data_IF_840414146948
#
_entry.id   IF_840414146948
#
_cell.length_a   1.000
_cell.length_b   1.000
_cell.length_c   1.000
_cell.angle_alpha   90.00
_cell.angle_beta   90.00
_cell.angle_gamma   90.00
#
_symmetry.space_group_name_H-M   'P 1'
#
loop_
_entity.id
_entity.type
_entity.pdbx_description
1 polymer ?
#
# COMPACT_ATOMS: atom_id res chain seq x y z
N UNK A 1 26.89 -43.49 17.58
CA UNK A 1 27.20 -42.84 16.05
C UNK A 1 25.51 -42.73 15.61
N UNK A 2 24.25 -43.51 15.69
CA UNK A 2 23.49 -43.34 15.30
C UNK A 2 22.15 -42.02 16.03
N UNK A 3 22.89 -41.27 17.32
CA UNK A 3 22.19 -40.56 17.82
C UNK A 3 22.23 -39.18 17.32
N UNK A 4 23.73 -38.89 16.67
CA UNK A 4 24.34 -37.93 15.87
C UNK A 4 23.72 -37.64 14.45
N UNK A 5 23.75 -38.74 13.79
CA UNK A 5 23.16 -38.64 12.54
C UNK A 5 21.18 -38.54 12.70
N UNK A 6 20.82 -38.80 13.15
CA UNK A 6 19.41 -38.68 13.59
C UNK A 6 19.40 -36.59 14.13
N UNK A 7 20.04 -36.53 14.81
CA UNK A 7 20.00 -35.21 15.02
C UNK A 7 20.30 -34.44 13.81
N UNK A 8 21.32 -34.59 13.60
CA UNK A 8 21.68 -33.87 11.55
C UNK A 8 20.41 -33.94 10.72
N UNK A 9 19.94 -35.18 10.65
CA UNK A 9 19.09 -35.12 9.71
C UNK A 9 17.67 -34.58 10.23
N UNK A 10 17.59 -34.41 11.39
CA UNK A 10 16.18 -33.09 11.73
C UNK A 10 16.45 -32.22 11.59
N UNK A 11 17.69 -31.29 12.05
CA UNK A 11 18.68 -30.02 11.61
C UNK A 11 18.31 -29.96 10.38
N UNK A 12 19.19 -30.64 9.56
CA UNK A 12 18.72 -30.67 7.92
C UNK A 12 17.03 -30.40 7.76
N UNK A 13 16.02 -31.30 7.81
CA UNK A 13 14.66 -31.42 7.73
C UNK A 13 14.39 -29.60 8.29
N UNK A 14 14.55 -29.15 9.43
CA UNK A 14 14.18 -28.26 9.82
C UNK A 14 14.73 -26.58 9.01
N UNK A 15 15.86 -26.82 8.57
CA UNK A 15 16.34 -25.90 7.82
C UNK A 15 15.82 -25.81 6.38
N UNK A 16 15.55 -27.27 5.89
CA UNK A 16 14.47 -26.91 4.58
C UNK A 16 12.88 -26.29 4.62
N UNK A 17 12.97 -26.60 5.91
CA UNK A 17 11.09 -26.44 6.14
C UNK A 17 11.42 -24.70 6.17
N UNK A 18 12.31 -24.13 6.41
CA UNK A 18 12.60 -22.67 6.74
C UNK A 18 12.61 -21.73 5.85
N UNK A 19 13.21 -22.79 4.68
CA UNK A 19 13.65 -21.99 3.34
C UNK A 19 12.51 -21.88 2.31
N UNK A 20 11.65 -22.63 2.89
CA UNK A 20 9.96 -23.12 1.55
C UNK A 20 8.65 -21.71 2.19
N UNK A 21 9.32 -20.85 3.31
CA UNK A 21 8.21 -19.76 3.46
C UNK A 21 8.90 -18.75 3.70
N UNK A 22 9.86 -18.16 2.96
CA UNK A 22 10.50 -17.34 1.97
C UNK A 22 9.62 -16.98 0.66
N UNK A 23 8.20 -17.28 0.87
CA UNK A 23 7.56 -16.64 -0.22
C UNK A 23 7.41 -15.36 0.16
N UNK A 24 8.10 -14.09 0.17
CA UNK A 24 7.69 -12.52 0.18
C UNK A 24 6.85 -12.90 -0.85
N UNK A 25 5.78 -12.46 -0.68
CA UNK A 25 4.59 -11.98 -1.43
C UNK A 25 4.86 -10.88 -2.24
N UNK A 26 6.29 -10.73 -2.98
CA UNK A 26 6.64 -9.63 -4.49
C UNK A 26 4.80 -9.35 -4.84
N UNK A 27 4.41 -8.51 -4.62
CA UNK A 27 3.08 -7.88 -5.59
C UNK A 27 2.80 -8.16 -6.79
N UNK A 28 3.13 -9.24 -7.54
CA UNK A 28 3.48 -9.23 -8.81
C UNK A 28 2.54 -10.28 -9.62
N UNK A 29 1.70 -10.29 -9.25
CA UNK A 29 0.41 -10.22 -10.02
C UNK A 29 -0.37 -9.13 -10.20
N UNK A 30 0.51 -8.39 -11.82
CA UNK A 30 -0.23 -7.67 -12.39
C UNK A 30 -1.78 -8.26 -12.92
N UNK A 31 -2.53 -7.18 -12.55
CA UNK A 31 -3.72 -7.56 -12.80
C UNK A 31 -3.89 -6.24 -14.51
N UNK A 32 -4.13 -7.50 -15.35
CA UNK A 32 -4.05 -7.03 -16.75
C UNK A 32 -4.82 -5.77 -17.87
N UNK A 33 -6.19 -6.12 -16.46
CA UNK A 33 -7.01 -5.01 -16.49
C UNK A 33 -6.93 -3.69 -16.80
N UNK A 34 -5.61 -3.81 -15.75
CA UNK A 34 -5.51 -2.25 -14.84
C UNK A 34 -3.75 -1.30 -16.01
N UNK A 35 -3.96 -2.47 -17.40
CA UNK A 35 -2.84 -2.41 -17.64
C UNK A 35 -2.85 -1.24 -18.46
N UNK A 36 -1.90 -0.53 -19.41
CA UNK A 36 -2.32 0.40 -20.77
C UNK A 36 -1.24 0.59 -20.90
N UNK A 37 -1.57 0.84 -22.64
CA UNK A 37 -0.65 0.67 -23.86
C UNK A 37 0.65 1.67 -24.06
N UNK A 38 0.34 3.13 -23.19
CA UNK A 38 1.25 4.29 -23.51
C UNK A 38 1.57 4.35 -21.65
N UNK A 39 2.93 4.95 -21.50
CA UNK A 39 3.21 4.98 -20.69
C UNK A 39 2.79 6.07 -19.36
N UNK A 40 2.02 6.08 -18.31
CA UNK A 40 1.00 6.88 -18.21
C UNK A 40 1.64 7.87 -17.01
N UNK A 41 2.32 9.38 -17.14
CA UNK A 41 2.37 10.48 -15.71
C UNK A 41 1.84 10.46 -14.65
N UNK A 42 0.59 10.34 -14.66
CA UNK A 42 -0.22 9.87 -13.22
C UNK A 42 -0.49 9.05 -13.01
N UNK A 43 -1.11 8.59 -11.50
CA UNK A 43 -1.70 7.64 -10.95
C UNK A 43 -3.23 8.06 -10.42
N UNK A 44 -3.60 7.10 -10.17
CA UNK A 44 -5.11 7.51 -8.81
C UNK A 44 -3.87 6.71 -7.93
N UNK A 45 -3.79 7.55 -6.76
CA UNK A 45 -3.68 7.50 -5.35
C UNK A 45 -4.92 6.69 -5.22
N UNK A 46 -5.10 5.65 -3.97
CA UNK A 46 -6.13 5.05 -4.24
C UNK A 46 -6.08 5.07 -1.82
N UNK A 47 -6.88 5.47 -1.16
CA UNK A 47 -6.56 6.13 0.14
C UNK A 47 -7.99 5.04 0.56
N UNK A 48 -7.60 3.97 1.58
CA UNK A 48 -8.89 3.38 1.88
C UNK A 48 -8.95 3.89 3.56
N UNK A 49 -10.24 3.96 3.52
CA UNK A 49 -10.76 4.77 5.25
C UNK A 49 -11.61 3.91 5.67
N UNK A 50 -11.87 4.44 7.21
CA UNK A 50 -12.81 3.39 8.12
C UNK A 50 -13.68 2.89 7.90
N UNK A 51 -14.51 3.87 7.37
CA UNK A 51 -16.54 3.39 7.03
C UNK A 51 -16.75 4.94 6.55
N UNK A 52 -18.13 4.78 5.77
CA UNK A 52 -18.93 5.57 4.99
C UNK A 52 -19.41 7.11 6.25
N UNK A 53 -19.81 6.42 7.20
CA UNK A 53 -20.40 6.87 7.94
C UNK A 53 -19.50 8.24 9.26
N UNK A 54 -17.99 7.85 9.09
CA UNK A 54 -17.59 8.54 9.82
C UNK A 54 -16.64 9.61 9.15
N UNK A 55 -16.83 11.12 9.58
CA UNK A 55 -16.02 12.20 8.63
C UNK A 55 -14.73 12.25 8.95
N UNK A 56 -14.16 11.94 7.82
CA UNK A 56 -12.88 12.10 8.15
C UNK A 56 -12.27 13.11 7.24
N UNK A 57 -11.10 13.96 7.77
CA UNK A 57 -10.43 14.52 7.30
C UNK A 57 -8.75 13.66 6.21
N UNK A 58 -8.99 13.88 5.33
CA UNK A 58 -8.02 13.37 4.40
C UNK A 58 -6.67 14.93 3.90
N UNK A 59 -5.22 14.39 4.67
CA UNK A 59 -4.71 15.76 3.88
C UNK A 59 -3.46 15.25 3.29
N UNK A 60 -3.24 15.27 1.92
CA UNK A 60 -2.28 14.72 1.39
C UNK A 60 -0.98 16.10 1.13
N UNK A 61 -0.01 15.28 1.03
CA UNK A 61 1.28 16.23 1.13
C UNK A 61 2.51 15.16 0.05
N UNK A 62 2.93 16.65 -0.46
CA UNK A 62 4.14 15.92 -1.11
C UNK A 62 5.29 15.91 -0.56
N UNK A 63 6.06 14.42 -0.66
CA UNK A 63 7.49 14.48 0.03
C UNK A 63 7.05 14.27 1.89
N UNK A 64 7.94 14.21 2.54
CA UNK A 64 7.43 13.64 3.83
C UNK A 64 6.76 14.91 4.58
N UNK A 65 6.03 14.28 5.82
CA UNK A 65 5.29 15.37 6.34
C UNK A 65 6.26 16.25 6.95
N UNK A 66 7.19 16.43 7.44
CA UNK A 66 8.33 17.12 8.21
C UNK A 66 7.91 18.37 7.10
N UNK A 67 8.11 18.24 5.38
CA UNK A 67 8.11 19.28 4.11
C UNK A 67 6.82 20.05 4.14
N UNK A 68 6.18 19.63 4.97
CA UNK A 68 4.37 20.33 5.20
C UNK A 68 4.21 21.11 3.81
N UNK A 69 4.53 20.18 3.12
CA UNK A 69 3.99 20.60 1.19
C UNK A 69 2.69 20.08 0.88
N UNK A 70 1.04 20.71 1.64
CA UNK A 70 0.20 20.13 1.26
C UNK A 70 -0.35 20.25 -0.47
N UNK A 71 -0.46 18.95 -1.15
CA UNK A 71 -0.85 18.72 -2.41
C UNK A 71 -2.50 18.98 -2.30
N UNK A 72 -3.20 18.59 -1.33
CA UNK A 72 -4.66 18.56 -1.47
C UNK A 72 -5.38 18.68 0.12
N UNK A 73 -6.39 18.57 -0.12
CA UNK A 73 -7.35 18.36 1.07
C UNK A 73 -8.54 18.01 1.36
N UNK A 74 -8.98 17.22 1.63
CA UNK A 74 -10.60 17.33 1.87
C UNK A 74 -11.39 16.59 3.24
N UNK A 75 -12.05 17.81 3.41
CA UNK A 75 -12.71 17.68 4.95
C UNK A 75 -14.29 16.97 4.84
N UNK A 76 -14.57 16.56 5.90
CA UNK A 76 -16.17 15.98 6.09
C UNK A 76 -15.77 14.99 5.00
N UNK A 77 -15.20 14.35 4.61
CA UNK A 77 -15.71 13.23 3.81
C UNK A 77 -16.12 11.71 4.28
N UNK A 78 -16.73 11.47 3.46
CA UNK A 78 -17.73 10.34 3.67
C UNK A 78 -17.64 9.49 3.04
N UNK A 79 -16.75 7.89 2.47
CA UNK A 79 -16.73 7.20 1.95
C UNK A 79 -15.70 6.18 2.31
N UNK A 80 -15.44 4.77 2.25
CA UNK A 80 -14.26 3.73 2.49
C UNK A 80 -12.97 4.18 1.52
N UNK A 81 -13.53 4.97 0.39
CA UNK A 81 -12.36 5.00 -0.03
C UNK A 81 -12.31 6.35 -0.75
N UNK A 82 -11.65 6.75 -0.77
CA UNK A 82 -11.02 8.47 -1.27
C UNK A 82 -9.48 8.39 -2.33
N UNK A 83 -9.98 8.88 -3.81
CA UNK A 83 -9.21 8.63 -4.76
C UNK A 83 -8.50 10.08 -5.09
N UNK A 84 -7.30 10.28 -5.63
CA UNK A 84 -6.74 11.06 -5.73
C UNK A 84 -6.16 10.93 -7.00
N UNK A 85 -5.76 12.25 -8.41
CA UNK A 85 -4.80 11.83 -8.99
C UNK A 85 -3.73 12.72 -8.54
N UNK A 86 -2.23 11.90 -8.70
CA UNK A 86 -0.68 12.34 -8.78
C UNK A 86 0.54 12.26 -9.35
N UNK A 87 0.81 12.52 -9.44
CA UNK A 87 2.13 12.65 -10.29
C UNK A 87 2.63 11.16 -10.15
N UNK A 88 3.63 10.91 -10.89
CA UNK A 88 3.99 9.36 -10.87
C UNK A 88 5.60 9.52 -9.99
N UNK A 89 6.39 8.78 -9.52
CA UNK A 89 8.11 8.41 -8.75
C UNK A 89 7.92 10.08 -8.04
N UNK A 90 6.99 10.64 -7.29
CA UNK A 90 6.61 11.15 -6.17
C UNK A 90 6.55 10.54 -4.84
N UNK A 91 7.26 11.35 -3.72
CA UNK A 91 6.38 10.60 -2.81
C UNK A 91 5.18 11.37 -1.97
N UNK A 92 4.08 10.68 -1.65
CA UNK A 92 2.96 11.05 -1.09
C UNK A 92 2.47 10.62 0.07
N UNK A 93 3.24 11.76 1.13
CA UNK A 93 2.63 11.04 2.77
C UNK A 93 0.84 11.75 3.31
N UNK A 94 0.31 10.75 2.79
CA UNK A 94 -1.16 10.95 3.62
C UNK A 94 -1.37 10.65 5.20
N UNK A 95 -2.33 11.73 5.85
CA UNK A 95 -2.95 11.48 6.85
C UNK A 95 -4.21 11.42 6.77
N UNK A 96 -5.13 10.86 7.68
CA UNK A 96 -6.51 10.84 7.73
C UNK A 96 -7.02 10.99 9.28
N UNK A 97 -7.72 12.39 9.82
CA UNK A 97 -8.01 12.12 11.46
C UNK A 97 -9.31 12.20 11.03
N UNK A 98 -9.69 11.27 12.04
CA UNK A 98 -11.18 10.60 12.45
C UNK A 98 -11.32 11.41 13.49
N UNK A 99 -12.73 11.95 13.83
CA UNK A 99 -12.83 12.28 15.32
C UNK A 99 -14.36 11.30 15.62
N UNK A 100 -14.19 10.65 16.44
CA UNK A 100 -15.24 9.67 17.35
C UNK A 100 -14.79 10.26 19.05
N UNK A 101 -16.36 9.99 19.40
CA UNK A 101 -16.79 10.79 20.86
C UNK A 101 -15.89 11.79 21.11
N UNK A 102 -15.66 12.86 20.26
CA UNK A 102 -14.62 14.42 20.40
C UNK A 102 -13.37 13.88 20.88
N UNK A 103 -12.83 12.94 20.24
CA UNK A 103 -11.37 12.95 20.43
C UNK A 103 -11.08 12.71 18.99
N UNK A 104 -9.47 13.02 18.52
CA UNK A 104 -9.21 12.74 17.23
C UNK A 104 -8.59 11.72 16.86
N UNK A 105 -7.80 10.89 16.41
CA UNK A 105 -7.78 9.89 15.81
C UNK A 105 -6.96 9.94 14.43
N UNK A 106 -5.73 9.79 14.30
CA UNK A 106 -4.93 9.67 12.67
C UNK A 106 -4.55 8.55 13.26
N UNK A 107 -4.65 8.41 11.02
CA UNK A 107 -4.01 7.60 10.73
C UNK A 107 -2.69 8.01 9.47
N UNK A 108 -1.88 7.76 8.87
CA UNK A 108 -0.74 8.06 8.40
C UNK A 108 -0.37 6.78 7.64
N UNK A 109 0.20 7.17 6.74
CA UNK A 109 0.55 6.25 5.48
C UNK A 109 1.37 6.84 4.35
N UNK A 110 2.60 6.39 3.77
CA UNK A 110 3.07 6.97 2.36
C UNK A 110 3.45 6.05 1.26
N UNK A 111 3.43 6.29 0.08
CA UNK A 111 3.59 5.55 -1.06
C UNK A 111 4.56 6.45 -2.15
N UNK A 112 5.25 6.01 -2.70
CA UNK A 112 5.71 6.49 -4.16
C UNK A 112 4.86 5.48 -5.18
N UNK A 113 4.37 6.40 -5.98
CA UNK A 113 3.36 5.60 -6.97
C UNK A 113 4.31 5.48 -8.29
N UNK A 114 4.47 4.41 -8.76
CA UNK A 114 5.23 3.93 -10.02
C UNK A 114 4.66 3.22 -11.29
N UNK A 115 5.48 3.08 -12.08
CA UNK A 115 5.14 2.32 -13.12
C UNK A 115 6.02 1.77 -13.81
N UNK A 116 5.77 -0.10 -14.06
CA UNK A 116 6.75 -0.86 -14.75
C UNK A 116 6.18 -1.61 -15.64
N UNK A 117 6.91 -1.75 -16.83
CA UNK A 117 6.13 -2.23 -18.22
C UNK A 117 6.79 -3.57 -18.15
N UNK A 118 5.85 -4.54 -18.75
CA UNK A 118 6.00 -6.01 -18.93
C UNK A 118 5.82 -6.46 -20.44
N UNK A 119 6.46 -7.31 -20.58
CA UNK A 119 6.30 -7.98 -22.01
C UNK A 119 5.63 -9.40 -22.07
N UNK A 120 5.55 -9.78 -20.81
CA UNK A 120 5.67 -11.55 -20.75
C UNK A 120 4.60 -11.98 -19.67
N UNK A 121 3.62 -10.81 -18.94
CA UNK A 121 2.67 -10.88 -18.00
C UNK A 121 1.24 -11.04 -18.56
N UNK A 122 1.35 -10.25 -19.43
CA UNK A 122 -0.62 -10.18 -19.78
C UNK A 122 -0.19 -10.50 -21.46
N UNK A 123 -1.32 -10.66 -22.39
CA UNK A 123 -1.36 -11.20 -23.93
C UNK A 123 -0.87 -10.10 -24.56
N UNK A 124 -0.96 -8.57 -23.72
CA UNK A 124 -0.03 -7.51 -25.05
C UNK A 124 0.82 -6.86 -24.21
N UNK A 125 2.01 -6.56 -24.38
CA UNK A 125 3.33 -5.68 -23.70
C UNK A 125 2.15 -4.26 -23.34
N UNK A 126 2.37 -3.89 -21.82
CA UNK A 126 1.76 -3.01 -21.33
C UNK A 126 2.56 -2.18 -19.84
N UNK A 127 1.94 -1.38 -19.82
CA UNK A 127 2.38 -0.56 -18.42
C UNK A 127 1.09 -0.85 -17.57
N UNK A 128 1.65 -0.97 -16.27
CA UNK A 128 0.84 -1.00 -15.39
C UNK A 128 1.69 -0.17 -13.79
N UNK A 129 0.41 0.29 -13.18
CA UNK A 129 0.90 1.51 -12.27
C UNK A 129 0.79 0.24 -10.92
N UNK A 130 1.88 0.86 -9.92
CA UNK A 130 1.84 -0.32 -8.74
C UNK A 130 2.37 1.00 -7.56
N UNK A 131 2.73 0.78 -6.39
CA UNK A 131 2.57 1.10 -4.84
C UNK A 131 1.78 2.44 -4.77
N UNK A 132 0.60 2.85 -5.10
CA UNK A 132 -0.38 3.43 -5.30
C UNK A 132 -1.53 3.71 -3.79
N UNK A 133 -1.71 2.46 -3.39
CA UNK A 133 -2.60 1.97 -2.28
C UNK A 133 -2.09 1.87 -0.78
N UNK A 134 -2.89 3.39 0.00
CA UNK A 134 -2.68 3.38 1.47
C UNK A 134 -3.99 2.94 2.16
N UNK A 135 -3.12 2.28 3.09
CA UNK A 135 -4.17 2.19 4.26
C UNK A 135 -4.38 2.51 5.66
N UNK A 136 -5.68 3.50 5.22
CA UNK A 136 -5.57 4.77 6.48
C UNK A 136 -6.83 4.15 7.42
N UNK A 137 -7.05 3.06 7.33
CA UNK A 137 -7.98 2.62 8.32
C UNK A 137 -7.76 2.40 9.74
N UNK A 138 -8.50 3.41 10.64
CA UNK A 138 -8.51 3.10 11.72
C UNK A 138 -8.76 1.51 12.48
N UNK A 139 -7.20 0.62 12.92
CA UNK A 139 -7.11 -0.72 13.16
C UNK A 139 -7.60 -0.69 14.12
N UNK A 140 -7.42 0.16 15.66
CA UNK A 140 -7.55 0.19 16.93
C UNK A 140 -8.86 1.88 17.19
N UNK A 141 -9.78 1.61 18.10
CA UNK A 141 -10.07 2.69 18.50
C UNK A 141 -10.55 2.83 20.09
N UNK A 142 -10.10 3.40 21.03
CA UNK A 142 -9.95 3.42 22.35
C UNK A 142 -11.52 3.19 23.04
N UNK A 143 -11.66 2.35 23.54
CA UNK A 143 -13.62 2.56 23.67
C UNK A 143 -13.47 3.45 25.01
#
# INVERSE_FOLDING_TARGET
MELKMKLLIRILSFTVIAVMFSCEDSGLITNCSDCTIDEPEEANLIIKLTSTELPVTVRIFEGELDDSILYDIVSDFRGSEYRRNVILNKKYTVTAEYVINRNNYYAIDACIPRVKYTKDQCDDPCYFLYDRVLDLRLKYTAD
#
